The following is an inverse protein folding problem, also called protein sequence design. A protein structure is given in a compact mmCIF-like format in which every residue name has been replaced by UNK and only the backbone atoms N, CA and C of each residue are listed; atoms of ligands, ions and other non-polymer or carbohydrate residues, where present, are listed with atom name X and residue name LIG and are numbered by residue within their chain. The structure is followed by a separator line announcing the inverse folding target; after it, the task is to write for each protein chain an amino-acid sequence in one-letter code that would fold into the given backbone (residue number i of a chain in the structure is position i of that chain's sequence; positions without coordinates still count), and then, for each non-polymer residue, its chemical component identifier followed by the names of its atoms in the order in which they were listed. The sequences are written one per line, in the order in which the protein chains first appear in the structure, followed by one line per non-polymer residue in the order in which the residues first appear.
data_IF_852545477584
#
_entry.id   IF_852545477584
#
_cell.length_a   1.000
_cell.length_b   1.000
_cell.length_c   1.000
_cell.angle_alpha   90.00
_cell.angle_beta   90.00
_cell.angle_gamma   90.00
#
_symmetry.space_group_name_H-M   'P 1'
#
loop_
_entity.id
_entity.type
_entity.pdbx_description
1 polymer ?
#
# COMPACT_ATOMS: atom_id res chain seq x y z
N UNK A 1 -0.15 -5.68 -13.29
CA UNK A 1 0.27 -6.61 -13.43
C UNK A 1 -0.04 -7.44 -12.28
N UNK A 2 -0.18 -8.76 -12.08
CA UNK A 2 -0.17 -9.28 -10.76
C UNK A 2 0.30 -10.60 -10.57
N UNK A 3 1.04 -10.98 -9.76
CA UNK A 3 1.77 -12.27 -9.21
C UNK A 3 1.82 -12.38 -7.76
N UNK A 4 2.35 -14.26 -7.98
CA UNK A 4 1.34 -14.83 -6.69
C UNK A 4 3.43 -15.38 -6.02
N UNK A 5 3.98 -14.68 -5.13
CA UNK A 5 4.84 -15.09 -4.53
C UNK A 5 4.79 -15.47 -3.19
N UNK A 6 5.56 -16.56 -3.13
CA UNK A 6 5.12 -17.88 -1.93
C UNK A 6 3.05 -18.07 -1.61
N UNK A 7 2.64 -17.74 -2.11
CA UNK A 7 1.50 -17.94 -2.06
C UNK A 7 0.09 -16.49 -2.12
N UNK A 8 1.12 -15.72 -1.61
CA UNK A 8 0.59 -14.33 -1.41
C UNK A 8 0.64 -13.47 -2.98
N UNK A 9 -0.64 -13.08 -2.99
CA UNK A 9 -1.00 -12.42 -4.32
C UNK A 9 -0.84 -10.97 -4.69
N UNK A 10 0.05 -10.65 -5.42
CA UNK A 10 0.09 -9.06 -5.27
C UNK A 10 -0.23 -8.63 -6.86
N UNK A 11 -0.78 -7.04 -6.42
CA UNK A 11 -1.20 -6.61 -7.78
C UNK A 11 -0.66 -4.88 -8.14
N UNK A 12 0.07 -4.81 -9.12
CA UNK A 12 0.72 -3.91 -8.94
C UNK A 12 0.32 -2.91 -10.16
N UNK A 13 -0.03 -1.25 -9.70
CA UNK A 13 -0.61 -0.76 -11.27
C UNK A 13 0.16 1.33 -10.77
N UNK A 14 0.84 1.29 -12.02
CA UNK A 14 1.50 2.89 -11.73
C UNK A 14 0.69 3.84 -11.90
N UNK A 15 -0.85 3.83 -12.55
CA UNK A 15 -1.54 4.80 -13.05
C UNK A 15 -2.14 5.55 -12.09
N UNK A 16 -1.49 7.37 -12.04
CA UNK A 16 -2.13 8.48 -11.22
C UNK A 16 -3.41 9.11 -12.21
N UNK A 17 -4.24 10.27 -11.55
CA UNK A 17 -4.95 10.87 -11.72
C UNK A 17 -5.31 12.00 -11.64
N UNK A 18 -3.99 12.32 -10.02
CA UNK A 18 -3.42 13.79 -9.61
C UNK A 18 -2.21 14.24 -10.30
N UNK A 19 -1.45 14.07 -11.02
CA UNK A 19 -0.38 14.88 -11.86
C UNK A 19 -0.45 14.69 -13.41
N UNK A 20 -0.84 15.36 -14.05
CA UNK A 20 -0.78 15.60 -15.18
C UNK A 20 0.65 15.76 -15.79
N UNK A 21 1.70 15.76 -15.10
CA UNK A 21 3.05 15.83 -15.58
C UNK A 21 3.57 14.63 -15.47
N UNK A 22 3.02 13.40 -14.73
CA UNK A 22 3.64 12.14 -14.05
C UNK A 22 3.57 11.25 -15.86
N UNK A 23 4.41 10.33 -15.87
CA UNK A 23 4.21 9.25 -17.21
C UNK A 23 3.35 8.37 -17.19
N UNK A 24 2.81 8.05 -16.03
CA UNK A 24 1.35 7.26 -15.96
C UNK A 24 0.34 8.11 -15.66
N UNK A 25 0.07 8.98 -16.14
CA UNK A 25 -1.40 9.49 -15.79
C UNK A 25 -2.03 9.53 -16.61
N UNK A 26 -3.46 9.40 -16.77
CA UNK A 26 -4.38 9.26 -17.27
C UNK A 26 -5.86 10.26 -16.54
N UNK A 27 -6.69 10.76 -17.13
CA UNK A 27 -7.48 11.15 -16.79
C UNK A 27 -8.51 10.67 -15.72
N UNK A 28 -9.71 11.27 -15.32
CA UNK A 28 -10.47 10.65 -14.59
C UNK A 28 -11.83 9.17 -15.08
N UNK A 29 -11.83 10.01 -16.27
CA UNK A 29 -12.46 8.68 -17.11
C UNK A 29 -11.85 7.43 -17.42
N UNK A 30 -10.34 7.59 -17.59
CA UNK A 30 -9.81 6.25 -17.67
C UNK A 30 -9.54 5.81 -16.18
N UNK A 31 -9.02 6.56 -15.42
CA UNK A 31 -8.24 5.68 -14.30
C UNK A 31 -8.94 4.69 -13.87
N UNK A 32 -10.75 4.65 -13.83
CA UNK A 32 -11.64 3.99 -13.44
C UNK A 32 -11.57 2.65 -14.13
N UNK A 33 -10.97 2.61 -15.69
CA UNK A 33 -11.30 1.55 -16.37
C UNK A 33 -9.50 0.85 -16.14
N UNK A 34 -8.89 1.28 -15.75
CA UNK A 34 -7.28 1.02 -14.72
C UNK A 34 -7.74 0.02 -13.09
N UNK A 35 -8.76 0.52 -12.63
CA UNK A 35 -8.97 0.41 -11.20
C UNK A 35 -9.56 -0.53 -11.40
N UNK A 36 -11.04 -0.88 -12.19
CA UNK A 36 -11.44 -1.95 -12.74
C UNK A 36 -11.26 -3.36 -13.65
N UNK A 37 -9.68 -3.05 -13.55
CA UNK A 37 -8.69 -4.14 -14.25
C UNK A 37 -8.04 -4.93 -13.22
N UNK A 38 -8.30 -4.34 -11.67
CA UNK A 38 -7.67 -5.33 -10.19
C UNK A 38 -8.55 -6.22 -9.86
N UNK A 39 -8.01 -7.70 -9.99
CA UNK A 39 -8.70 -8.53 -10.10
C UNK A 39 -9.26 -9.15 -8.43
N UNK A 40 -10.36 -9.39 -7.70
CA UNK A 40 -10.60 -9.46 -6.41
C UNK A 40 -9.79 -10.68 -6.02
N UNK A 41 -9.68 -10.65 -4.80
CA UNK A 41 -9.13 -11.82 -3.63
C UNK A 41 -7.74 -11.69 -4.00
N UNK A 42 -7.19 -10.54 -4.21
CA UNK A 42 -5.78 -9.95 -4.09
C UNK A 42 -5.24 -9.74 -2.11
N UNK A 43 -4.08 -10.08 -1.81
CA UNK A 43 -3.55 -9.98 -1.06
C UNK A 43 -3.31 -8.44 -0.23
N UNK A 44 -2.45 -7.93 -1.36
CA UNK A 44 -1.88 -7.04 -1.37
C UNK A 44 -1.55 -6.09 -2.63
N UNK A 45 -2.22 -4.92 -2.88
CA UNK A 45 -2.49 -3.77 -3.77
C UNK A 45 -0.92 -3.03 -3.59
N UNK A 46 -0.31 -2.62 -4.54
CA UNK A 46 0.36 -1.68 -4.78
C UNK A 46 0.31 -0.68 -5.76
N UNK A 47 -0.02 1.05 -5.59
CA UNK A 47 0.01 1.59 -6.73
C UNK A 47 0.88 3.23 -6.12
N UNK A 48 1.00 3.76 -7.01
CA UNK A 48 2.18 4.86 -6.90
C UNK A 48 1.04 6.02 -6.10
N UNK A 49 -0.10 6.24 -6.57
CA UNK A 49 -1.44 7.48 -5.83
C UNK A 49 -1.76 6.68 -4.68
N UNK A 50 -2.05 7.58 -3.52
CA UNK A 50 -2.80 6.95 -2.87
C UNK A 50 -4.70 6.99 -3.04
N UNK A 51 -4.99 6.09 -1.96
CA UNK A 51 -6.54 6.31 -2.09
C UNK A 51 -6.79 7.89 -1.38
N UNK A 52 -8.53 8.29 -1.54
CA UNK A 52 -8.42 9.24 -0.42
C UNK A 52 -8.90 9.05 0.75
N UNK A 53 -7.84 10.33 1.40
CA UNK A 53 -8.06 9.83 2.76
C UNK A 53 -7.36 8.76 3.68
N UNK A 54 -6.28 8.55 3.00
CA UNK A 54 -5.37 7.61 3.49
C UNK A 54 -4.02 7.78 2.93
N UNK A 55 -3.30 8.08 4.06
CA UNK A 55 -1.77 8.83 3.56
C UNK A 55 -1.92 9.57 2.40
N UNK A 56 -2.30 10.42 2.17
CA UNK A 56 -2.63 11.33 1.09
C UNK A 56 -2.70 12.43 0.97
N UNK A 57 -2.57 13.23 2.42
CA UNK A 57 -2.54 14.88 3.14
C UNK A 57 -1.18 15.08 2.44
N UNK A 58 -1.08 16.23 1.49
CA UNK A 58 0.17 16.94 1.42
C UNK A 58 0.36 18.30 2.47
N UNK A 59 1.78 18.85 1.88
CA UNK A 59 1.89 20.28 2.48
C UNK A 59 0.87 21.20 2.99
N UNK A 60 0.27 21.35 2.37
CA UNK A 60 -0.87 22.62 2.60
C UNK A 60 -2.28 21.59 3.13
N UNK A 61 -2.27 20.71 3.86
CA UNK A 61 -3.28 19.14 4.14
C UNK A 61 -4.33 19.25 2.63
N UNK A 62 -3.91 19.68 1.79
CA UNK A 62 -5.05 19.22 0.37
C UNK A 62 -4.92 17.43 0.34
N UNK A 63 -5.75 16.63 -0.02
CA UNK A 63 -5.93 15.33 -0.14
C UNK A 63 -5.80 15.00 -1.97
N UNK A 64 -4.43 14.39 -1.68
CA UNK A 64 -4.22 13.97 -3.74
C UNK A 64 -4.32 12.76 -4.00
N UNK A 65 -5.38 12.54 -2.77
CA UNK A 65 -6.03 10.42 -3.15
C UNK A 65 -7.15 10.85 -4.25
N UNK A 66 -7.19 9.15 -4.93
CA UNK A 66 -8.22 8.75 -5.81
C UNK A 66 -9.67 8.14 -5.05
N UNK A 67 -10.66 9.12 -5.08
CA UNK A 67 -11.68 8.57 -4.42
C UNK A 67 -12.36 7.21 -5.17
N UNK A 68 -12.01 7.25 -6.23
CA UNK A 68 -12.58 5.80 -6.91
C UNK A 68 -11.69 4.45 -6.67
N UNK A 69 -10.13 4.80 -6.01
CA UNK A 69 -9.54 4.09 -5.79
C UNK A 69 -9.98 3.74 -3.88
N UNK A 70 -10.14 4.22 -3.72
CA UNK A 70 -10.68 4.19 -2.17
C UNK A 70 -11.84 3.25 -2.22
N UNK A 71 -13.19 4.08 -3.69
CA UNK A 71 -14.42 2.87 -3.98
C UNK A 71 -13.62 0.99 -3.73
N UNK A 72 -12.77 1.48 -4.91
CA UNK A 72 -12.18 -0.09 -5.33
C UNK A 72 -12.04 -0.56 -4.29
N UNK A 73 -10.83 -0.07 -3.20
CA UNK A 73 -10.26 -0.81 -2.01
C UNK A 73 -11.14 -1.12 -1.15
N UNK A 74 -12.00 -0.42 -0.71
CA UNK A 74 -13.00 -0.41 0.16
C UNK A 74 -14.00 -1.71 -0.05
N UNK A 75 -14.76 -1.36 -1.08
CA UNK A 75 -16.19 -1.48 -1.55
C UNK A 75 -15.94 -2.90 -2.43
N UNK A 76 -15.21 -3.05 -3.05
CA UNK A 76 -15.09 -4.11 -4.76
C UNK A 76 -13.79 -5.18 -4.01
N UNK A 77 -12.54 -4.86 -3.89
CA UNK A 77 -11.24 -5.91 -3.56
C UNK A 77 -10.80 -6.23 -2.15
N UNK A 78 -11.08 -5.75 -1.64
CA UNK A 78 -10.53 -5.87 -0.21
C UNK A 78 -8.93 -6.31 0.15
N UNK A 79 -8.13 -6.14 -0.54
CA UNK A 79 -6.56 -6.64 0.06
C UNK A 79 -6.51 -6.46 1.41
N UNK A 80 -5.65 -7.32 2.00
CA UNK A 80 -4.70 -6.87 3.93
C UNK A 80 -4.30 -6.14 3.68
N UNK A 81 -3.10 -5.45 2.48
CA UNK A 81 -2.49 -4.45 2.73
C UNK A 81 -2.53 -3.86 1.21
N UNK A 82 -2.94 -2.26 1.18
CA UNK A 82 -2.42 -0.98 0.39
C UNK A 82 -1.35 -0.81 0.61
N UNK A 83 -0.22 -0.82 -0.28
CA UNK A 83 1.05 -0.12 -0.63
C UNK A 83 1.24 0.79 -1.47
N UNK A 84 1.52 2.57 -1.21
CA UNK A 84 1.64 3.29 -1.84
C UNK A 84 2.47 4.26 -1.38
N UNK A 85 3.03 5.44 -2.42
CA UNK A 85 3.90 6.25 -1.71
C UNK A 85 3.18 7.73 -2.58
N UNK A 86 4.05 8.55 -3.23
CA UNK A 86 3.58 9.64 -3.50
C UNK A 86 3.18 10.83 -2.97
N UNK A 87 2.34 10.92 -1.75
CA UNK A 87 2.50 11.88 -0.49
C UNK A 87 3.67 11.94 0.38
N UNK A 88 4.25 12.76 -0.04
CA UNK A 88 5.56 12.92 0.80
C UNK A 88 5.47 13.19 2.31
N UNK A 89 4.47 13.85 2.58
CA UNK A 89 3.89 14.57 3.91
C UNK A 89 3.45 13.76 4.77
N UNK A 90 2.59 13.15 4.28
CA UNK A 90 2.02 11.86 5.14
C UNK A 90 2.20 10.06 5.26
N UNK A 91 3.57 10.27 5.15
CA UNK A 91 4.08 8.96 5.78
C UNK A 91 3.87 8.17 6.16
N UNK A 92 3.52 6.89 7.10
CA UNK A 92 3.08 6.16 8.00
C UNK A 92 1.75 5.33 7.46
N UNK A 93 0.84 4.75 8.38
CA UNK A 93 0.00 3.47 8.08
C UNK A 93 -1.32 3.85 8.52
N UNK A 94 -2.16 3.28 8.25
CA UNK A 94 -3.91 3.92 8.35
C UNK A 94 -4.17 2.28 8.39
N UNK A 95 -5.79 1.88 9.09
CA UNK A 95 -6.33 1.45 8.83
C UNK A 95 -7.90 1.02 8.99
N UNK A 96 -8.32 0.79 8.31
CA UNK A 96 -10.17 0.74 8.01
C UNK A 96 -10.74 -0.17 8.59
N UNK A 97 -10.52 -1.32 9.26
CA UNK A 97 -11.20 -2.19 9.77
C UNK A 97 -10.79 -3.61 9.57
N UNK A 98 -10.61 -3.22 8.00
CA UNK A 98 -10.10 -4.15 7.17
C UNK A 98 -8.90 -4.67 6.41
N UNK A 99 -8.47 -3.15 5.99
CA UNK A 99 -7.38 -3.16 5.11
C UNK A 99 -6.00 -2.00 5.72
N UNK A 100 -5.14 -2.42 5.77
CA UNK A 100 -3.59 -1.21 6.15
C UNK A 100 -3.28 -0.57 4.85
N UNK A 101 -3.60 0.68 4.95
CA UNK A 101 -2.84 1.64 4.01
C UNK A 101 -1.78 2.31 4.34
N UNK A 102 -0.65 1.78 3.82
CA UNK A 102 1.24 1.91 3.98
C UNK A 102 1.11 2.96 3.00
N UNK A 103 1.82 4.43 3.52
CA UNK A 103 2.17 5.17 2.25
C UNK A 103 3.87 4.81 3.05
N UNK A 104 4.38 4.24 2.09
CA UNK A 104 5.85 4.34 1.98
C UNK A 104 6.95 4.85 1.18
N UNK A 105 6.26 6.20 1.27
CA UNK A 105 7.46 7.42 0.49
C UNK A 105 8.54 8.11 1.35
N UNK A 106 9.52 7.33 1.06
CA UNK A 106 11.19 6.92 1.66
C UNK A 106 11.95 8.59 1.53
N UNK A 107 11.18 9.40 0.13
CA UNK A 107 11.60 11.16 0.32
C UNK A 107 10.62 12.05 1.15
N UNK A 108 11.23 13.16 1.63
CA UNK A 108 10.58 14.30 1.52
C UNK A 108 10.42 15.40 0.38
N UNK A 109 9.82 16.39 0.72
CA UNK A 109 9.31 17.18 -0.35
C UNK A 109 11.00 18.02 -0.84
N UNK A 110 11.85 17.80 0.09
CA UNK A 110 13.09 18.50 -0.63
C UNK A 110 13.70 17.11 -1.24
N UNK A 111 13.23 16.17 -1.56
CA UNK A 111 14.10 14.96 -1.93
C UNK A 111 15.24 14.49 -1.09
N UNK A 112 14.63 14.94 0.35
CA UNK A 112 16.18 13.89 1.03
C UNK A 112 15.35 12.66 1.69
N UNK A 113 15.99 11.47 1.22
CA UNK A 113 15.66 10.04 1.94
C UNK A 113 15.50 9.33 3.59
N UNK A 114 14.79 10.64 3.59
CA UNK A 114 14.69 10.26 5.29
C UNK A 114 13.80 9.82 6.50
N UNK A 115 12.87 9.33 5.59
CA UNK A 115 11.50 8.21 6.20
C UNK A 115 12.34 7.10 6.17
N UNK A 116 11.72 6.38 7.32
CA UNK A 116 12.43 5.00 7.76
C UNK A 116 11.76 3.99 6.92
N UNK A 117 12.12 2.90 6.90
CA UNK A 117 11.48 1.32 6.32
C UNK A 117 10.36 1.07 6.91
N UNK A 118 9.27 1.07 6.52
CA UNK A 118 7.72 0.57 6.78
C UNK A 118 8.08 -1.33 6.56
N UNK A 119 8.49 -2.09 7.62
CA UNK A 119 8.56 -3.55 7.79
C UNK A 119 6.97 -3.74 8.78
N UNK A 120 6.15 -4.98 7.29
CA UNK A 120 5.48 -5.76 7.93
C UNK A 120 5.16 -7.12 7.65
N UNK A 121 4.38 -7.58 8.13
CA UNK A 121 4.40 -9.33 8.16
C UNK A 121 2.72 -9.41 7.33
N UNK A 122 2.81 -10.42 6.36
CA UNK A 122 2.12 -10.98 5.81
C UNK A 122 1.90 -12.40 5.60
N UNK A 123 0.69 -12.91 6.78
CA UNK A 123 0.23 -14.10 6.58
C UNK A 123 0.45 -14.90 5.44
N UNK A 124 1.76 -16.33 5.51
CA UNK A 124 1.19 -17.03 4.45
C UNK A 124 0.28 -17.61 4.95
N UNK A 125 -0.53 -18.23 3.35
CA UNK A 125 -1.29 -19.39 3.46
C UNK A 125 -1.15 -20.51 3.62
N UNK A 126 -1.59 -21.52 4.44
CA UNK A 126 -1.40 -22.68 4.77
C UNK A 126 -1.12 -23.79 3.61
N UNK A 127 0.13 -23.62 3.32
CA UNK A 127 1.25 -24.71 2.36
C UNK A 127 2.03 -25.28 3.78
N UNK A 128 1.53 -26.59 3.73
CA UNK A 128 2.41 -27.29 4.48
C UNK A 128 4.22 -26.93 4.78
N UNK A 129 4.43 -27.17 5.71
CA UNK A 129 5.92 -26.79 6.52
C UNK A 129 6.78 -26.80 5.27
N UNK A 130 7.71 -25.45 4.53
CA UNK A 130 9.06 -25.68 4.25
C UNK A 130 9.80 -25.99 5.04
N UNK A 131 10.26 -27.50 5.79
CA UNK A 131 10.85 -27.79 6.33
C UNK A 131 13.02 -27.28 6.21
N UNK A 132 12.82 -25.98 6.52
CA UNK A 132 14.68 -25.61 6.68
C UNK A 132 14.60 -24.41 8.41
N UNK A 133 15.98 -25.00 8.52
CA UNK A 133 16.54 -24.92 9.32
C UNK A 133 16.62 -23.46 11.13
N UNK A 134 15.75 -23.35 11.92
CA UNK A 134 15.64 -22.71 12.89
C UNK A 134 16.46 -20.81 12.90
N UNK A 135 15.60 -20.76 12.14
CA UNK A 135 15.55 -19.03 12.48
C UNK A 135 14.34 -18.75 13.37
N UNK A 136 14.31 -18.87 15.01
CA UNK A 136 13.14 -18.64 15.81
C UNK A 136 12.91 -16.69 15.48
N UNK A 137 12.08 -16.92 14.78
CA UNK A 137 11.28 -15.34 14.34
C UNK A 137 10.10 -15.13 15.51
N UNK A 138 9.74 -15.17 16.39
CA UNK A 138 9.00 -14.62 17.76
C UNK A 138 7.69 -14.85 17.22
N UNK A 139 6.72 -15.80 17.14
CA UNK A 139 5.53 -16.28 17.70
C UNK A 139 4.86 -15.81 18.48
N UNK A 140 5.42 -14.66 19.15
CA UNK A 140 4.80 -14.20 20.30
C UNK A 140 4.64 -12.50 20.71
N UNK A 141 3.57 -12.27 20.96
CA UNK A 141 3.05 -11.04 21.20
C UNK A 141 2.40 -10.03 19.79
N UNK A 142 0.83 -10.21 20.04
CA UNK A 142 0.03 -9.28 19.18
C UNK A 142 -0.38 -8.59 20.82
N UNK A 143 0.48 -7.94 21.09
CA UNK A 143 -0.34 -7.01 21.90
C UNK A 143 0.80 -5.48 21.47
N UNK A 144 0.49 -4.39 20.50
CA UNK A 144 1.12 -3.20 20.78
C UNK A 144 2.82 -2.84 20.32
N UNK A 145 2.91 -3.27 19.06
CA UNK A 145 3.99 -2.00 18.91
C UNK A 145 4.39 -2.02 17.24
N UNK A 146 4.05 -2.17 16.24
CA UNK A 146 3.48 -1.33 14.64
C UNK A 146 5.12 -1.00 14.09
N UNK A 147 5.80 -0.43 15.57
CA UNK A 147 6.88 0.70 14.85
C UNK A 147 7.95 -0.33 15.70
N UNK A 148 9.06 -0.72 14.92
CA UNK A 148 10.75 -0.62 15.33
C UNK A 148 11.35 1.12 14.96
N UNK A 149 11.08 1.92 15.46
CA UNK A 149 11.80 2.68 15.23
C UNK A 149 13.59 2.29 15.90
N UNK A 150 14.22 1.95 14.96
CA UNK A 150 16.30 2.18 14.98
C UNK A 150 16.22 3.48 15.88
N UNK A 151 16.67 2.83 17.42
CA UNK A 151 17.33 3.78 17.97
C UNK A 151 18.93 4.18 17.31
#
# INVERSE_FOLDING_TARGET
MGVEIAGVKFYGSPWVSTNKTAAFYCSRNEIMKKWNRIPRGIDVLITCQPPLGHGDADYIEEHLGDVDLLGTVACRIGPTFHVFGYSREAFGMSFNGYTYFVNSAMCTRSYNPSNDFIVFDVPMPDRASKSSPNINYFTGLVQNSIIRKKL
#
